data_IF_451207001179
#
_entry.id   IF_451207001179
#
_cell.length_a   1.000
_cell.length_b   1.000
_cell.length_c   1.000
_cell.angle_alpha   90.00
_cell.angle_beta   90.00
_cell.angle_gamma   90.00
#
_symmetry.space_group_name_H-M   'P 1'
#
loop_
_entity.id
_entity.type
_entity.pdbx_description
1 polymer ?
#
# COMPACT_ATOMS: atom_id res chain seq x y z
N UNK A 1 -8.27 7.75 18.38
CA UNK A 1 -9.23 7.40 17.13
C UNK A 1 -9.47 8.44 15.79
N UNK A 2 -9.69 9.52 15.88
CA UNK A 2 -9.56 10.57 15.08
C UNK A 2 -8.53 11.29 14.23
N UNK A 3 -7.34 11.34 15.29
CA UNK A 3 -5.85 11.72 14.85
C UNK A 3 -5.29 10.56 13.80
N UNK A 4 -5.64 9.33 14.72
CA UNK A 4 -5.34 8.36 13.92
C UNK A 4 -5.42 7.66 12.79
N UNK A 5 -6.74 7.66 12.10
CA UNK A 5 -7.30 7.67 11.17
C UNK A 5 -6.83 8.89 10.38
N UNK A 6 -6.76 10.13 10.65
CA UNK A 6 -5.97 11.03 9.72
C UNK A 6 -4.24 10.71 9.77
N UNK A 7 -3.60 10.24 10.22
CA UNK A 7 -2.12 9.69 10.26
C UNK A 7 -2.39 8.48 9.25
N UNK A 8 -3.45 7.46 9.54
CA UNK A 8 -3.06 6.66 8.22
C UNK A 8 -3.70 7.44 6.42
N UNK A 9 -4.28 8.18 6.58
CA UNK A 9 -5.15 8.81 5.52
C UNK A 9 -3.80 9.43 5.28
N UNK A 10 -3.01 10.41 5.96
CA UNK A 10 -2.00 11.03 5.45
C UNK A 10 -0.97 10.22 4.77
N UNK A 11 -0.45 9.16 5.41
CA UNK A 11 0.53 8.10 5.24
C UNK A 11 -0.15 7.52 3.77
N UNK A 12 -1.28 7.13 3.69
CA UNK A 12 -2.15 6.01 2.29
C UNK A 12 -1.84 7.49 1.20
N UNK A 13 -2.02 8.57 1.18
CA UNK A 13 -2.57 9.66 0.53
C UNK A 13 -1.39 10.02 -0.12
N UNK A 14 -0.57 10.53 0.89
CA UNK A 14 0.97 11.22 0.53
C UNK A 14 1.84 9.85 -0.43
N UNK A 15 1.42 8.80 0.14
CA UNK A 15 2.17 7.32 -0.73
C UNK A 15 1.52 7.86 -2.31
N UNK A 16 -0.11 7.89 -2.42
CA UNK A 16 -0.66 7.71 -3.35
C UNK A 16 -0.22 9.34 -4.50
N UNK A 17 0.01 10.50 -4.12
CA UNK A 17 -0.33 11.70 -4.32
C UNK A 17 1.60 11.75 -4.57
N UNK A 18 2.83 11.24 -3.84
CA UNK A 18 4.19 11.76 -3.96
C UNK A 18 4.61 9.93 -5.61
N UNK A 19 3.79 8.88 -5.65
CA UNK A 19 3.55 8.64 -6.75
C UNK A 19 3.55 8.89 -8.04
N UNK A 20 2.56 9.84 -7.86
CA UNK A 20 2.22 10.94 -9.13
C UNK A 20 2.54 11.91 -9.75
N UNK A 21 3.28 12.13 -8.65
CA UNK A 21 4.26 13.73 -8.61
C UNK A 21 5.70 13.67 -8.93
N UNK A 22 6.37 12.79 -8.15
CA UNK A 22 7.33 12.44 -8.42
C UNK A 22 8.38 12.05 -9.28
N UNK A 23 8.00 12.40 -10.48
CA UNK A 23 8.59 12.66 -11.78
C UNK A 23 9.21 11.29 -12.37
N UNK A 24 9.00 10.22 -11.52
CA UNK A 24 9.13 8.90 -12.16
C UNK A 24 8.03 8.67 -13.25
N UNK A 25 8.43 8.65 -14.41
CA UNK A 25 7.26 7.95 -16.02
C UNK A 25 6.74 6.86 -15.55
N UNK A 26 7.53 5.83 -14.64
CA UNK A 26 7.07 4.47 -14.74
C UNK A 26 6.19 3.82 -14.14
N UNK A 27 5.90 5.02 -13.24
CA UNK A 27 4.49 4.86 -12.47
C UNK A 27 3.28 5.50 -13.66
N UNK A 28 3.32 6.87 -13.77
CA UNK A 28 2.30 6.47 -14.85
C UNK A 28 1.82 5.78 -16.22
N UNK A 29 3.52 5.00 -16.27
CA UNK A 29 2.94 3.98 -17.80
C UNK A 29 2.58 2.79 -16.99
N UNK A 30 2.78 2.50 -15.74
CA UNK A 30 2.05 1.44 -15.06
C UNK A 30 2.94 -0.07 -14.78
N UNK A 31 4.34 1.19 -14.82
CA UNK A 31 5.85 -0.23 -15.20
C UNK A 31 6.49 -0.07 -13.85
N UNK A 32 6.07 0.83 -12.76
CA UNK A 32 6.75 0.94 -11.25
C UNK A 32 7.27 -0.81 -10.69
N UNK A 33 6.33 -1.54 -10.91
CA UNK A 33 6.38 -3.13 -10.39
C UNK A 33 7.62 -3.52 -10.94
N UNK A 34 8.05 -3.40 -12.23
CA UNK A 34 8.69 -4.18 -12.66
C UNK A 34 10.05 -3.60 -11.94
N UNK A 35 10.16 -2.81 -11.76
CA UNK A 35 11.78 -2.00 -10.75
C UNK A 35 12.06 -1.85 -9.69
N UNK A 36 10.90 -2.12 -9.00
CA UNK A 36 10.15 -2.26 -7.72
C UNK A 36 10.89 -3.16 -6.97
N UNK A 37 11.23 -4.33 -7.30
CA UNK A 37 11.96 -5.72 -6.56
C UNK A 37 13.07 -4.95 -6.85
N UNK A 38 14.08 -4.68 -7.32
CA UNK A 38 15.36 -4.09 -7.81
C UNK A 38 15.53 -2.55 -7.05
N UNK A 39 15.01 -2.41 -6.59
CA UNK A 39 15.42 -0.76 -6.17
C UNK A 39 14.40 -0.61 -4.54
N UNK A 40 13.61 -1.90 -4.21
CA UNK A 40 13.73 -1.72 -2.95
C UNK A 40 14.91 -1.73 -1.20
N UNK A 41 14.56 -1.29 -0.24
CA UNK A 41 16.10 -0.96 0.24
C UNK A 41 16.55 -2.29 1.21
N UNK A 42 15.93 -3.54 1.41
CA UNK A 42 16.11 -4.43 1.67
C UNK A 42 15.44 -5.91 1.15
N UNK A 43 16.58 -6.27 -0.34
CA UNK A 43 15.82 -7.22 -0.98
C UNK A 43 15.79 -8.61 -0.32
N UNK A 44 14.53 -9.38 -0.39
CA UNK A 44 14.42 -10.95 0.15
C UNK A 44 14.74 -11.49 -0.66
N UNK A 45 15.33 -12.70 -0.46
CA UNK A 45 15.51 -14.02 -1.17
C UNK A 45 14.37 -14.17 -1.87
N UNK A 46 12.99 -13.52 -1.62
CA UNK A 46 11.84 -13.83 -2.77
C UNK A 46 11.62 -12.58 -4.24
N UNK A 47 12.75 -11.56 -4.04
CA UNK A 47 12.50 -10.44 -4.67
C UNK A 47 12.98 -10.79 -6.44
N UNK A 48 13.98 -11.70 -6.07
CA UNK A 48 14.30 -12.13 -7.41
C UNK A 48 13.11 -12.70 -8.53
N UNK A 49 12.38 -14.26 -7.83
CA UNK A 49 11.11 -14.75 -8.13
C UNK A 49 10.03 -13.83 -8.73
N UNK A 50 9.28 -12.49 -8.16
CA UNK A 50 8.64 -11.64 -8.06
C UNK A 50 9.00 -11.46 -9.46
N UNK A 51 10.26 -10.69 -9.62
CA UNK A 51 10.93 -10.30 -10.72
C UNK A 51 10.53 -10.45 -12.25
N UNK A 52 10.54 -12.38 -11.98
CA UNK A 52 10.60 -13.05 -12.94
C UNK A 52 9.08 -12.88 -13.55
N UNK A 53 7.89 -12.29 -13.25
CA UNK A 53 6.72 -12.68 -13.21
C UNK A 53 6.59 -12.17 -14.50
N UNK A 54 5.47 -12.22 -15.61
CA UNK A 54 5.25 -11.63 -16.55
C UNK A 54 5.43 -9.90 -15.94
N UNK A 55 5.29 -9.27 -16.62
CA UNK A 55 5.44 -7.66 -16.98
C UNK A 55 3.23 -7.10 -16.74
N UNK A 56 2.77 -7.69 -17.16
CA UNK A 56 1.38 -7.69 -17.46
C UNK A 56 1.13 -7.97 -15.41
N UNK A 57 1.39 -8.75 -14.87
CA UNK A 57 1.21 -8.65 -13.36
C UNK A 57 1.79 -7.87 -12.44
N UNK A 58 3.07 -7.26 -13.11
CA UNK A 58 3.79 -6.20 -12.45
C UNK A 58 2.77 -4.71 -12.96
N UNK A 59 2.19 -3.98 -14.18
CA UNK A 59 1.49 -3.39 -14.67
C UNK A 59 0.06 -3.18 -13.41
N UNK A 60 -0.86 -4.67 -13.05
CA UNK A 60 -2.18 -4.76 -12.18
C UNK A 60 -1.86 -4.87 -10.69
N UNK A 61 -0.59 -4.81 -10.50
CA UNK A 61 -0.03 -4.30 -9.02
C UNK A 61 0.25 -2.69 -9.08
N UNK A 62 0.67 -2.50 -9.94
CA UNK A 62 1.19 -0.84 -9.67
C UNK A 62 -0.16 -0.07 -10.17
N UNK A 63 -1.36 -0.49 -10.54
CA UNK A 63 -2.81 0.17 -10.52
C UNK A 63 -3.06 -0.29 -9.45
N UNK A 64 -3.08 -1.41 -8.39
CA UNK A 64 -3.67 -2.08 -7.36
C UNK A 64 -2.98 -0.92 -6.12
N UNK A 65 -1.99 -0.87 -6.41
CA UNK A 65 -1.52 -0.28 -5.48
C UNK A 65 -1.55 1.37 -5.53
N UNK A 66 -2.03 2.07 -6.73
CA UNK A 66 -2.95 3.54 -6.73
C UNK A 66 -3.96 3.67 -6.04
N UNK A 67 -4.76 2.58 -6.57
CA UNK A 67 -6.54 2.29 -5.80
C UNK A 67 -6.34 2.19 -4.62
N UNK A 68 -5.91 0.90 -3.84
CA UNK A 68 -5.64 1.16 -2.64
C UNK A 68 -4.61 2.43 -2.18
N UNK A 69 -4.07 3.25 -2.24
CA UNK A 69 -3.67 4.28 -1.69
C UNK A 69 -4.33 5.44 -1.61
N UNK A 70 -4.93 5.75 -2.58
CA UNK A 70 -6.01 6.36 -3.39
C UNK A 70 -6.96 6.55 -2.78
N UNK A 71 -8.24 5.34 -3.19
CA UNK A 71 -9.61 5.04 -2.88
C UNK A 71 -9.73 4.53 -1.55
N UNK A 72 -8.83 3.79 -1.07
CA UNK A 72 -8.20 2.98 0.21
C UNK A 72 -8.43 4.00 1.36
N UNK A 73 -7.93 5.07 0.73
CA UNK A 73 -7.52 6.35 1.80
C UNK A 73 -8.73 6.91 2.41
N UNK A 74 -9.53 7.34 1.16
CA UNK A 74 -10.64 7.96 1.40
C UNK A 74 -11.51 7.06 1.97
N UNK A 75 -11.91 5.87 1.49
CA UNK A 75 -12.75 4.89 2.34
C UNK A 75 -12.14 5.18 3.79
N UNK A 76 -11.67 5.32 4.56
CA UNK A 76 -10.91 5.26 5.70
C UNK A 76 -11.97 6.14 6.73
N UNK A 77 -12.79 7.39 5.59
CA UNK A 77 -13.57 8.38 6.61
C UNK A 77 -14.98 7.81 6.57
N UNK A 78 -15.21 6.95 6.15
CA UNK A 78 -16.59 6.23 5.60
C UNK A 78 -17.18 5.20 6.81
N UNK A 79 -18.16 4.55 6.51
CA UNK A 79 -19.01 4.38 7.88
C UNK A 79 -18.30 2.44 7.59
N UNK A 80 -18.40 1.95 9.15
CA UNK A 80 -17.78 0.70 9.78
C UNK A 80 -17.46 -0.31 8.47
N UNK A 81 -18.76 -0.72 7.63
CA UNK A 81 -19.21 -1.51 6.57
C UNK A 81 -17.86 -1.12 5.70
N UNK A 82 -17.89 0.19 5.34
CA UNK A 82 -16.82 0.28 4.11
C UNK A 82 -15.69 0.65 4.30
N UNK A 83 -14.99 0.58 5.73
CA UNK A 83 -13.88 0.67 5.87
C UNK A 83 -13.21 -0.88 6.20
N UNK A 84 -13.90 -1.93 6.27
CA UNK A 84 -13.71 -3.03 6.11
C UNK A 84 -12.79 -3.28 4.54
N UNK A 85 -13.26 -2.45 3.82
CA UNK A 85 -12.99 -2.68 2.38
C UNK A 85 -11.53 -1.98 2.65
N UNK A 86 -11.19 -0.88 2.87
CA UNK A 86 -10.32 0.15 3.56
C UNK A 86 -9.09 -1.12 3.80
N UNK A 87 -9.41 -1.73 5.01
CA UNK A 87 -8.47 -2.54 5.83
C UNK A 87 -7.87 -3.68 4.66
N UNK A 88 -9.17 -4.33 3.84
CA UNK A 88 -8.25 -5.15 3.07
C UNK A 88 -7.51 -4.97 1.90
N UNK A 89 -7.66 -3.68 1.66
CA UNK A 89 -6.65 -2.77 0.03
C UNK A 89 -5.47 -3.01 1.01
N UNK A 90 -5.67 -2.29 2.07
CA UNK A 90 -4.02 -1.59 2.94
C UNK A 90 -3.44 -3.00 3.10
N UNK A 91 -4.45 -3.95 3.59
CA UNK A 91 -3.93 -5.11 4.32
C UNK A 91 -2.81 -5.67 3.07
N UNK A 92 -3.77 -6.08 1.97
CA UNK A 92 -3.05 -6.83 0.51
C UNK A 92 -1.45 -6.02 0.25
N UNK A 93 -1.10 -4.77 -0.15
CA UNK A 93 -0.67 -4.08 -0.48
C UNK A 93 0.61 -4.42 1.05
N UNK A 94 0.32 -3.94 2.12
CA UNK A 94 1.50 -4.36 3.46
C UNK A 94 1.52 -5.37 3.16
N UNK A 95 0.98 -6.84 3.07
CA UNK A 95 1.59 -8.15 2.93
C UNK A 95 2.34 -8.63 1.60
N UNK A 96 2.08 -7.96 0.37
CA UNK A 96 2.64 -7.80 -0.60
C UNK A 96 3.86 -7.25 -0.31
N UNK A 97 4.21 -5.97 -0.12
CA UNK A 97 5.43 -5.15 0.26
C UNK A 97 6.15 -6.21 1.57
N UNK A 98 5.90 -6.99 2.23
CA UNK A 98 6.40 -7.41 3.73
C UNK A 98 7.04 -9.09 2.94
N UNK A 99 5.89 -9.50 2.10
CA UNK A 99 6.36 -10.83 1.56
C UNK A 99 7.66 -10.60 0.46
N UNK A 100 7.34 -9.51 -0.62
CA UNK A 100 8.58 -9.47 -1.93
C UNK A 100 9.41 -8.43 -1.12
N UNK A 101 9.54 -8.06 -0.15
CA UNK A 101 10.52 -6.99 0.33
C UNK A 101 10.86 -7.19 1.80
N UNK A 102 11.25 -6.17 2.28
CA UNK A 102 11.47 -5.56 3.66
C UNK A 102 11.25 -3.84 3.96
N UNK A 103 10.48 -3.14 4.34
CA UNK A 103 10.12 -2.29 4.36
C UNK A 103 10.40 -1.82 5.93
N UNK A 104 11.48 -2.09 6.40
CA UNK A 104 11.65 -2.49 8.25
C UNK A 104 10.31 -2.09 8.73
N UNK A 105 10.57 -1.01 9.61
CA UNK A 105 9.42 -0.18 10.69
C UNK A 105 8.80 0.17 10.06
N UNK A 106 8.32 0.28 8.96
CA UNK A 106 7.26 1.06 8.03
C UNK A 106 5.80 -0.05 8.09
N UNK A 107 6.17 -0.81 7.66
CA UNK A 107 5.60 -1.97 7.20
C UNK A 107 4.86 -2.76 8.30
N UNK A 108 5.18 -2.84 9.42
CA UNK A 108 4.66 -3.31 11.24
C UNK A 108 3.92 -2.14 11.87
N UNK A 109 4.17 -1.12 11.37
CA UNK A 109 3.43 0.26 11.99
C UNK A 109 2.14 0.44 11.68
N UNK A 110 2.39 0.45 10.46
CA UNK A 110 1.40 0.49 9.34
C UNK A 110 0.33 -0.44 10.14
N UNK A 111 0.73 -1.86 9.42
CA UNK A 111 -0.24 -2.78 10.47
C UNK A 111 -0.82 -2.77 11.78
N UNK A 112 0.00 -2.04 12.53
CA UNK A 112 -0.60 -2.20 13.97
C UNK A 112 -1.54 -0.79 14.06
N UNK A 113 -1.26 0.26 13.19
CA UNK A 113 -2.70 1.53 13.08
C UNK A 113 -3.86 0.82 12.57
N UNK A 114 -3.39 -0.43 11.45
CA UNK A 114 -4.63 -0.65 10.86
C UNK A 114 -5.68 -1.63 11.35
N UNK A 115 -5.51 -2.13 12.92
CA UNK A 115 -6.02 -3.21 14.20
C UNK A 115 -7.10 -1.69 14.18
N UNK A 116 -6.52 -1.14 13.97
CA UNK A 116 -7.39 0.27 15.05
C UNK A 116 -9.15 0.60 13.87
N UNK A 117 -8.60 0.23 12.33
CA UNK A 117 -9.81 0.18 11.77
C UNK A 117 -10.92 -1.31 12.19
N UNK A 118 -10.99 -2.02 12.53
CA UNK A 118 -11.52 -3.14 12.96
C UNK A 118 -12.42 -2.63 14.52
N UNK A 119 -11.69 -1.95 15.25
CA UNK A 119 -12.46 -2.20 16.62
C UNK A 119 -13.20 -1.15 16.68
N UNK A 120 -14.64 -0.66 16.50
CA UNK A 120 -14.89 0.85 16.58
C UNK A 120 -16.43 0.63 17.76
N UNK A 121 -16.10 -1.09 18.45
CA UNK A 121 -17.13 -1.19 19.30
C UNK A 121 -17.02 -0.77 20.85
N UNK A 122 -15.96 0.51 21.35
CA UNK A 122 -15.94 1.13 22.35
C UNK A 122 -16.16 2.49 21.82
N UNK A 123 -17.65 2.15 22.02
CA UNK A 123 -18.93 3.16 22.91
C UNK A 123 -20.57 2.30 22.89
#
# INVERSE_FOLDING_TARGET
VFTQWSLLFRIMLGGAVGKYTGGDQSWKDGTAMVWHYWTQPLPNPLSPIFYRMPTSIHKIETYFTYVSEGVGAILCYTPQIIRWISYVFFLLILLGINVTGNYAHLAPLTITEMILLLNDNVW
#
